data_IF_745601126255
#
_entry.id   IF_745601126255
#
_cell.length_a   1.000
_cell.length_b   1.000
_cell.length_c   1.000
_cell.angle_alpha   90.00
_cell.angle_beta   90.00
_cell.angle_gamma   90.00
#
_symmetry.space_group_name_H-M   'P 1'
#
loop_
_entity.id
_entity.type
_entity.pdbx_description
1 polymer ?
#
# COMPACT_ATOMS: atom_id res chain seq x y z
N UNK A 1 -47.17 8.88 -5.36
CA UNK A 1 -47.18 8.23 -3.69
C UNK A 1 -46.35 7.62 -3.13
N UNK A 2 -45.22 8.66 -2.15
CA UNK A 2 -43.93 8.36 -1.90
C UNK A 2 -43.86 7.60 -1.16
N UNK A 3 -44.68 6.45 -0.96
CA UNK A 3 -44.53 5.09 -0.77
C UNK A 3 -43.82 4.00 -1.72
N UNK A 4 -44.67 4.13 -2.99
CA UNK A 4 -44.20 3.81 -4.06
C UNK A 4 -43.00 4.15 -4.49
N UNK A 5 -42.67 5.21 -4.26
CA UNK A 5 -41.30 5.89 -5.22
C UNK A 5 -40.08 5.60 -4.23
N UNK A 6 -40.56 5.27 -3.29
CA UNK A 6 -39.53 5.05 -2.29
C UNK A 6 -39.21 3.25 -2.02
N UNK A 7 -40.04 2.92 -2.14
CA UNK A 7 -40.38 1.06 -3.02
C UNK A 7 -39.18 0.83 -4.06
N UNK A 8 -38.94 1.74 -5.11
CA UNK A 8 -39.10 1.57 -6.43
C UNK A 8 -37.39 2.28 -5.99
N UNK A 9 -37.11 3.30 -5.89
CA UNK A 9 -35.40 3.45 -5.37
C UNK A 9 -34.85 2.73 -4.53
N UNK A 10 -35.70 1.78 -3.86
CA UNK A 10 -34.97 1.01 -2.52
C UNK A 10 -34.34 -0.15 -3.35
N UNK A 11 -35.48 -0.81 -4.40
CA UNK A 11 -35.35 -1.75 -5.25
C UNK A 11 -34.08 -1.66 -6.35
N UNK A 12 -34.28 -0.45 -6.81
CA UNK A 12 -33.07 0.22 -7.77
C UNK A 12 -31.74 0.18 -7.20
N UNK A 13 -31.38 0.58 -5.62
CA UNK A 13 -30.19 0.05 -4.75
C UNK A 13 -29.60 -1.05 -4.87
N UNK A 14 -30.93 -2.03 -4.66
CA UNK A 14 -30.42 -3.44 -4.35
C UNK A 14 -30.15 -4.36 -5.42
N UNK A 15 -31.12 -3.53 -6.70
CA UNK A 15 -30.32 -4.01 -7.97
C UNK A 15 -29.05 -3.53 -8.37
N UNK A 16 -28.49 -2.25 -8.13
CA UNK A 16 -27.33 -1.84 -8.13
C UNK A 16 -26.08 -2.35 -7.33
N UNK A 17 -26.62 -2.76 -6.34
CA UNK A 17 -25.65 -3.36 -5.24
C UNK A 17 -25.29 -4.67 -5.62
N UNK A 18 -26.47 -5.63 -5.98
CA UNK A 18 -26.04 -6.98 -6.62
C UNK A 18 -25.37 -7.08 -7.90
N UNK A 19 -25.70 -6.07 -8.99
CA UNK A 19 -24.52 -5.83 -10.05
C UNK A 19 -23.35 -5.55 -9.11
N UNK A 20 -22.90 -4.62 -8.69
CA UNK A 20 -21.78 -4.29 -8.16
C UNK A 20 -20.98 -5.58 -7.51
N UNK A 21 -21.64 -6.37 -6.60
CA UNK A 21 -21.65 -7.37 -6.11
C UNK A 21 -20.84 -8.12 -7.24
N UNK A 22 -21.56 -8.39 -8.09
CA UNK A 22 -21.35 -9.70 -9.26
C UNK A 22 -20.22 -8.92 -9.93
N UNK A 23 -20.34 -8.24 -10.46
CA UNK A 23 -19.01 -7.85 -11.40
C UNK A 23 -17.37 -7.26 -10.29
N UNK A 24 -17.92 -7.10 -8.97
CA UNK A 24 -16.96 -7.10 -7.66
C UNK A 24 -16.48 -8.69 -7.79
N UNK A 25 -17.21 -9.82 -7.94
CA UNK A 25 -16.80 -11.19 -7.45
C UNK A 25 -15.90 -11.72 -8.85
N UNK A 26 -16.53 -11.13 -10.48
CA UNK A 26 -15.80 -11.58 -11.27
C UNK A 26 -14.72 -11.02 -11.74
N UNK A 27 -14.68 -9.35 -11.61
CA UNK A 27 -13.22 -8.92 -11.14
C UNK A 27 -12.03 -9.74 -10.49
N UNK A 28 -12.62 -10.19 -9.02
CA UNK A 28 -12.17 -10.85 -8.04
C UNK A 28 -11.31 -12.23 -8.43
N UNK A 29 -12.26 -12.83 -9.56
CA UNK A 29 -12.38 -14.33 -10.07
C UNK A 29 -11.27 -14.41 -11.35
N UNK A 30 -11.43 -13.31 -11.90
CA UNK A 30 -10.19 -13.11 -13.19
C UNK A 30 -8.78 -12.96 -12.67
N UNK A 31 -8.66 -11.96 -11.90
CA UNK A 31 -7.38 -11.80 -10.99
C UNK A 31 -6.87 -13.26 -10.24
N UNK A 32 -7.51 -13.40 -10.12
CA UNK A 32 -7.29 -15.11 -9.00
C UNK A 32 -6.54 -15.93 -10.16
N UNK A 33 -7.53 -16.05 -11.63
CA UNK A 33 -6.92 -16.62 -11.87
C UNK A 33 -5.80 -16.20 -13.05
N UNK A 34 -5.73 -15.31 -13.61
CA UNK A 34 -4.34 -14.27 -13.80
C UNK A 34 -3.25 -14.27 -12.60
N UNK A 35 -3.21 -14.59 -11.81
CA UNK A 35 -2.62 -15.35 -10.49
C UNK A 35 -1.83 -15.81 -10.25
N UNK A 36 -3.00 -17.20 -10.64
CA UNK A 36 -2.57 -18.25 -10.51
C UNK A 36 -1.84 -19.06 -11.97
N UNK A 37 -2.09 -18.48 -12.80
CA UNK A 37 -1.94 -19.03 -14.42
C UNK A 37 -0.12 -18.23 -14.07
N UNK A 38 0.36 -16.89 -13.93
CA UNK A 38 1.15 -16.28 -13.75
C UNK A 38 2.42 -17.62 -12.69
N UNK A 39 2.23 -18.33 -11.46
CA UNK A 39 1.97 -18.53 -10.76
C UNK A 39 3.10 -19.91 -10.98
N UNK A 40 1.88 -20.61 -11.99
CA UNK A 40 2.24 -22.05 -12.94
C UNK A 40 3.01 -21.31 -13.67
N UNK A 41 3.22 -20.70 -14.35
CA UNK A 41 4.46 -20.06 -15.28
C UNK A 41 5.33 -19.88 -14.80
N UNK A 42 5.86 -19.51 -13.76
CA UNK A 42 7.10 -18.84 -13.21
C UNK A 42 7.76 -20.30 -12.63
N UNK A 43 6.70 -21.21 -11.67
CA UNK A 43 6.99 -22.38 -11.47
C UNK A 43 8.01 -23.13 -12.47
N UNK A 44 7.18 -23.15 -13.61
CA UNK A 44 7.36 -24.35 -14.88
C UNK A 44 8.87 -23.72 -15.72
N UNK A 45 8.90 -21.92 -15.41
CA UNK A 45 10.34 -21.56 -15.85
C UNK A 45 11.45 -22.06 -15.18
N UNK A 46 10.91 -21.85 -13.83
CA UNK A 46 11.81 -22.01 -12.77
C UNK A 46 12.31 -23.50 -12.88
N UNK A 47 11.80 -24.42 -12.95
CA UNK A 47 11.87 -25.26 -12.98
C UNK A 47 12.67 -26.28 -14.34
N UNK A 48 12.16 -25.66 -15.60
CA UNK A 48 13.29 -25.50 -16.56
C UNK A 48 14.69 -24.95 -16.71
N UNK A 49 14.80 -23.84 -15.98
CA UNK A 49 15.76 -23.28 -15.90
C UNK A 49 16.64 -24.06 -15.17
N UNK A 50 16.27 -24.71 -13.67
CA UNK A 50 17.09 -25.65 -12.81
C UNK A 50 18.02 -26.64 -13.45
N UNK A 51 17.15 -27.25 -14.30
CA UNK A 51 16.80 -28.70 -15.42
C UNK A 51 18.14 -28.41 -16.39
N UNK A 52 18.04 -26.76 -16.73
CA UNK A 52 19.72 -26.30 -17.68
C UNK A 52 21.16 -25.94 -17.17
N UNK A 53 21.00 -25.84 -15.77
CA UNK A 53 21.97 -25.80 -14.86
C UNK A 53 23.05 -26.83 -14.93
N UNK A 54 24.39 -26.44 -14.71
CA UNK A 54 25.77 -27.03 -14.86
C UNK A 54 25.55 -27.90 -13.82
N UNK A 55 26.69 -29.25 -13.82
CA UNK A 55 26.79 -30.48 -12.44
C UNK A 55 27.24 -29.14 -11.51
N UNK A 56 28.44 -28.55 -11.40
CA UNK A 56 28.68 -27.08 -10.02
C UNK A 56 27.97 -26.97 -9.69
N UNK A 57 26.19 -26.77 -10.12
CA UNK A 57 25.43 -26.42 -9.47
C UNK A 57 24.96 -27.17 -8.74
N UNK A 58 24.69 -27.99 -9.16
CA UNK A 58 24.22 -29.13 -8.06
C UNK A 58 24.66 -29.90 -6.98
N UNK A 59 26.50 -29.41 -7.52
CA UNK A 59 27.25 -29.87 -6.54
C UNK A 59 27.43 -29.19 -5.01
N UNK A 60 26.90 -28.03 -5.36
CA UNK A 60 26.72 -26.74 -4.40
C UNK A 60 25.41 -26.50 -3.50
N UNK A 61 24.47 -27.19 -3.70
CA UNK A 61 23.09 -27.25 -3.62
C UNK A 61 22.27 -28.47 -3.36
N UNK A 62 22.19 -28.23 -2.44
CA UNK A 62 20.95 -29.03 -1.69
C UNK A 62 19.89 -29.91 -2.52
N UNK A 63 19.25 -30.76 -2.72
CA UNK A 63 18.07 -31.39 -3.50
C UNK A 63 16.95 -30.81 -2.69
N UNK A 64 16.80 -30.45 -1.32
CA UNK A 64 15.79 -30.07 -0.51
C UNK A 64 15.78 -28.83 -0.58
N UNK A 65 16.60 -27.99 -0.74
CA UNK A 65 17.04 -26.22 -0.62
C UNK A 65 16.49 -26.34 -2.37
N UNK A 66 16.71 -26.82 -3.27
CA UNK A 66 16.14 -26.91 -4.57
C UNK A 66 14.44 -26.85 -4.83
N UNK A 67 14.03 -27.40 -3.91
CA UNK A 67 12.83 -28.40 -3.98
C UNK A 67 11.80 -26.86 -3.27
N UNK A 68 12.56 -26.53 -1.86
CA UNK A 68 11.88 -25.26 -1.02
C UNK A 68 11.67 -24.67 -2.00
N UNK A 69 13.09 -24.24 -2.49
CA UNK A 69 12.51 -22.70 -3.03
C UNK A 69 11.60 -22.90 -4.67
N UNK A 70 11.89 -23.89 -4.90
CA UNK A 70 10.20 -23.71 -6.35
C UNK A 70 9.02 -23.93 -5.86
N UNK A 71 9.02 -24.81 -4.17
CA UNK A 71 7.92 -24.41 -3.77
C UNK A 71 7.32 -23.22 -2.95
N UNK A 72 8.09 -22.67 -2.49
CA UNK A 72 7.93 -21.36 -1.51
C UNK A 72 8.09 -20.04 -1.97
N UNK A 73 9.64 -20.36 -2.86
CA UNK A 73 9.90 -18.70 -3.27
C UNK A 73 9.07 -18.44 -4.24
N UNK A 74 9.32 -18.99 -4.89
CA UNK A 74 8.65 -19.18 -6.58
C UNK A 74 6.93 -18.69 -6.13
N UNK A 75 6.38 -18.91 -5.17
CA UNK A 75 4.79 -18.75 -4.67
C UNK A 75 5.16 -17.38 -3.59
N UNK A 76 6.10 -17.01 -3.17
CA UNK A 76 6.13 -15.65 -2.35
C UNK A 76 6.78 -14.92 -3.32
N UNK A 77 6.99 -14.96 -4.42
CA UNK A 77 7.24 -13.75 -5.35
C UNK A 77 6.20 -13.46 -6.28
N UNK A 78 5.19 -14.22 -6.40
CA UNK A 78 3.86 -14.31 -7.35
C UNK A 78 2.23 -13.32 -6.80
N UNK A 79 2.90 -13.70 -4.95
CA UNK A 79 1.21 -13.64 -4.02
C UNK A 79 1.50 -12.04 -4.32
N UNK A 80 2.33 -11.30 -3.65
CA UNK A 80 2.22 -9.99 -3.84
C UNK A 80 1.87 -9.28 -5.14
N UNK A 81 2.35 -9.27 -6.29
CA UNK A 81 2.49 -9.14 -7.37
C UNK A 81 0.97 -8.96 -8.05
N UNK A 82 0.28 -9.97 -7.54
CA UNK A 82 -1.44 -10.53 -8.14
C UNK A 82 -1.89 -9.73 -7.39
N UNK A 83 -2.22 -9.64 -5.99
CA UNK A 83 -2.79 -8.53 -5.25
C UNK A 83 -2.29 -7.32 -5.34
N UNK A 84 -1.19 -6.79 -5.23
CA UNK A 84 -0.82 -5.48 -5.80
C UNK A 84 -1.27 -4.77 -7.11
N UNK A 85 -0.76 -5.54 -8.33
CA UNK A 85 -1.79 -4.95 -9.21
C UNK A 85 -3.02 -5.20 -9.50
N UNK A 86 -4.07 -5.93 -8.84
CA UNK A 86 -5.20 -6.18 -8.98
C UNK A 86 -5.81 -4.61 -7.82
N UNK A 87 -5.27 -4.60 -6.71
CA UNK A 87 -5.77 -3.03 -5.95
C UNK A 87 -5.57 -1.92 -6.71
N UNK A 88 -4.21 -1.84 -7.58
CA UNK A 88 -4.03 -0.65 -8.18
C UNK A 88 -4.61 -0.52 -8.98
N UNK A 89 -4.74 -1.10 -9.98
CA UNK A 89 -6.06 -0.82 -10.56
C UNK A 89 -7.09 -0.92 -10.65
N UNK A 90 -7.82 -1.49 -9.72
CA UNK A 90 -9.56 -1.11 -9.06
C UNK A 90 -8.54 0.48 -8.63
N UNK A 91 -8.13 0.66 -7.49
CA UNK A 91 -7.86 2.11 -6.70
C UNK A 91 -8.01 2.83 -7.96
N UNK A 92 -7.23 3.05 -8.94
CA UNK A 92 -6.83 3.87 -9.66
C UNK A 92 -8.26 4.25 -10.59
N UNK A 93 -9.11 3.33 -11.05
CA UNK A 93 -9.86 3.70 -11.48
C UNK A 93 -10.87 4.14 -11.08
N UNK A 94 -11.28 3.79 -9.31
CA UNK A 94 -12.36 3.50 -8.27
C UNK A 94 -12.02 5.59 -8.10
N UNK A 95 -10.44 5.76 -7.99
CA UNK A 95 -10.20 7.29 -7.91
C UNK A 95 -10.34 8.05 -8.89
N UNK A 96 -10.07 7.82 -10.35
CA UNK A 96 -10.57 8.85 -11.81
C UNK A 96 -12.48 8.74 -11.62
N UNK A 97 -12.97 7.77 -10.94
CA UNK A 97 -14.23 7.84 -11.11
C UNK A 97 -14.98 8.76 -9.91
N UNK A 98 -13.93 8.58 -9.01
CA UNK A 98 -14.72 9.34 -7.66
C UNK A 98 -14.16 11.21 -8.16
N UNK A 99 -13.10 11.12 -8.64
CA UNK A 99 -12.78 12.47 -9.08
C UNK A 99 -13.61 13.03 -10.48
N UNK A 100 -14.13 12.66 -11.43
CA UNK A 100 -14.88 12.76 -12.32
C UNK A 100 -16.08 13.30 -11.41
N UNK A 101 -16.87 12.40 -10.60
CA UNK A 101 -18.20 12.69 -10.39
C UNK A 101 -18.09 14.08 -9.74
N UNK A 102 -16.93 13.81 -8.54
CA UNK A 102 -17.32 15.11 -7.91
C UNK A 102 -17.25 16.61 -8.30
N UNK A 103 -16.21 16.69 -10.01
CA UNK A 103 -16.15 17.72 -10.85
C UNK A 103 -17.94 18.02 -11.14
N UNK A 104 -18.54 16.51 -11.65
CA UNK A 104 -19.79 16.57 -12.26
C UNK A 104 -20.44 17.27 -11.60
N UNK A 105 -20.54 16.97 -10.09
CA UNK A 105 -21.85 17.61 -9.22
C UNK A 105 -21.65 19.24 -8.91
N UNK A 106 -19.95 19.44 -8.66
CA UNK A 106 -20.04 20.45 -8.52
C UNK A 106 -18.78 21.45 -8.87
N UNK A 107 -18.47 22.25 -9.30
CA UNK A 107 -17.07 22.43 -9.81
C UNK A 107 -16.01 23.58 -8.37
N UNK A 108 -17.21 24.17 -8.01
CA UNK A 108 -16.77 25.12 -6.51
C UNK A 108 -15.99 23.94 -5.40
N UNK A 109 -17.27 23.14 -5.12
CA UNK A 109 -17.00 21.77 -4.36
C UNK A 109 -15.18 21.34 -4.64
N UNK A 110 -15.28 20.90 -5.95
CA UNK A 110 -14.45 20.17 -6.31
C UNK A 110 -12.98 20.96 -5.75
N UNK A 111 -12.65 22.29 -6.55
CA UNK A 111 -11.61 23.01 -6.71
C UNK A 111 -11.49 23.15 -5.02
N UNK A 112 -12.33 23.48 -4.46
CA UNK A 112 -11.80 23.39 -2.80
C UNK A 112 -11.08 22.10 -2.08
N UNK A 113 -11.81 20.62 -2.58
CA UNK A 113 -10.93 19.21 -2.60
C UNK A 113 -10.14 19.62 -2.71
N UNK A 114 -9.46 19.83 -3.64
CA UNK A 114 -8.33 20.04 -4.63
C UNK A 114 -7.22 20.78 -3.50
N UNK A 115 -7.90 21.88 -3.16
CA UNK A 115 -6.90 22.84 -2.67
C UNK A 115 -6.60 21.67 -0.91
N UNK A 116 -7.49 20.69 -0.29
CA UNK A 116 -7.24 19.94 0.71
C UNK A 116 -6.33 18.93 0.13
N UNK A 117 -5.97 18.90 -0.43
CA UNK A 117 -5.28 17.73 -1.00
C UNK A 117 -3.61 18.14 -1.46
N UNK A 118 -3.48 19.10 -1.94
CA UNK A 118 -2.29 19.68 -2.17
C UNK A 118 -1.33 19.43 -0.94
N UNK A 119 -1.92 20.17 0.37
CA UNK A 119 -0.77 19.81 1.87
C UNK A 119 -0.59 18.53 2.30
N UNK A 120 -1.98 17.20 2.32
CA UNK A 120 -1.56 16.43 1.98
C UNK A 120 -0.20 15.55 1.45
N UNK A 121 -0.48 15.50 0.20
CA UNK A 121 0.95 14.76 -0.41
C UNK A 121 2.13 15.59 -0.65
N UNK A 122 1.96 17.05 -0.20
CA UNK A 122 3.17 17.80 0.36
C UNK A 122 3.89 16.98 2.04
N UNK A 123 2.95 17.16 2.38
CA UNK A 123 3.55 16.03 3.81
C UNK A 123 3.53 14.66 3.57
N UNK A 124 2.85 14.36 2.68
CA UNK A 124 3.61 12.69 2.66
C UNK A 124 4.94 12.93 1.78
N UNK A 125 4.80 13.47 0.75
CA UNK A 125 5.84 13.30 -0.28
C UNK A 125 6.93 13.99 1.23
N UNK A 126 7.16 14.61 1.97
CA UNK A 126 8.32 15.09 2.70
C UNK A 126 8.39 14.12 3.71
N UNK A 127 8.10 13.50 4.24
CA UNK A 127 7.77 12.09 4.89
C UNK A 127 8.42 10.90 4.22
N UNK A 128 8.10 10.79 3.30
CA UNK A 128 8.57 9.52 2.05
C UNK A 128 9.97 9.90 2.05
N UNK A 129 10.75 11.42 1.58
CA UNK A 129 12.28 10.98 1.21
C UNK A 129 12.52 11.28 2.79
N UNK A 130 12.37 11.38 3.91
CA UNK A 130 12.69 11.53 5.17
C UNK A 130 13.41 10.01 5.57
N UNK A 131 11.91 9.20 5.47
CA UNK A 131 12.01 7.95 5.86
C UNK A 131 12.97 6.87 4.92
N UNK A 132 13.18 7.63 3.65
CA UNK A 132 13.65 6.98 2.90
C UNK A 132 15.12 6.52 3.04
N UNK A 133 15.56 8.08 3.68
CA UNK A 133 16.88 8.09 4.03
C UNK A 133 17.28 7.68 5.11
N UNK A 134 16.33 7.46 6.50
CA UNK A 134 16.10 6.89 7.48
C UNK A 134 16.41 5.17 6.87
N UNK A 135 15.26 4.39 6.38
CA UNK A 135 15.79 3.33 5.94
C UNK A 135 17.03 2.65 5.06
N UNK A 136 17.39 3.62 4.44
CA UNK A 136 18.64 3.43 4.19
C UNK A 136 20.02 3.19 5.29
N UNK A 137 20.04 4.18 6.20
CA UNK A 137 20.70 3.58 7.50
C UNK A 137 20.56 2.39 8.08
N UNK A 138 19.47 2.24 8.59
CA UNK A 138 18.74 1.01 8.69
C UNK A 138 19.28 -0.16 8.14
N UNK A 139 19.31 -0.39 6.98
CA UNK A 139 19.35 -0.99 5.84
C UNK A 139 21.14 -0.99 6.03
N UNK A 140 22.04 -0.01 6.44
CA UNK A 140 23.20 -0.09 6.20
C UNK A 140 23.83 -0.89 7.16
N UNK A 141 23.37 -0.14 9.09
CA UNK A 141 23.44 -0.87 9.87
C UNK A 141 23.36 -2.23 10.18
N UNK A 142 22.21 -2.87 9.53
CA UNK A 142 21.87 -4.11 9.17
C UNK A 142 22.83 -5.00 8.32
N UNK A 143 23.44 -4.06 7.60
CA UNK A 143 24.51 -4.98 6.91
C UNK A 143 25.64 -5.31 7.40
N UNK A 144 26.09 -4.25 8.36
CA UNK A 144 27.10 -4.60 8.89
C UNK A 144 26.94 -5.51 10.28
N UNK A 145 26.05 -5.43 11.25
CA UNK A 145 25.52 -6.39 11.47
C UNK A 145 25.55 -7.81 10.83
N UNK A 146 25.03 -7.68 9.85
CA UNK A 146 25.01 -9.25 8.72
C UNK A 146 26.77 -9.64 8.80
N UNK A 147 27.61 -8.58 8.58
CA UNK A 147 28.79 -9.38 8.27
C UNK A 147 29.90 -9.48 9.63
N UNK A 148 29.65 -8.91 10.48
CA UNK A 148 29.63 -9.49 11.82
C UNK A 148 29.30 -10.71 12.02
N UNK A 149 28.29 -11.49 11.89
CA UNK A 149 27.23 -12.32 12.32
C UNK A 149 28.30 -13.43 11.36
N UNK A 150 28.55 -13.36 10.00
CA UNK A 150 28.66 -13.85 8.61
C UNK A 150 29.99 -14.41 9.19
N UNK A 151 30.89 -13.42 9.65
CA UNK A 151 32.44 -13.69 10.33
C UNK A 151 32.34 -14.54 11.54
N UNK A 152 31.68 -14.48 12.71
CA UNK A 152 31.72 -15.06 14.03
C UNK A 152 31.09 -16.00 13.36
N UNK A 153 30.12 -16.94 12.77
CA UNK A 153 29.89 -18.00 11.97
C UNK A 153 30.61 -18.69 11.71
N UNK A 154 31.16 -17.99 10.49
CA UNK A 154 32.61 -18.69 9.62
C UNK A 154 33.27 -18.98 10.85
N UNK A 155 33.57 -18.50 11.38
CA UNK A 155 35.01 -18.68 11.91
C UNK A 155 34.50 -19.32 13.80
N UNK A 156 33.46 -19.93 13.74
CA UNK A 156 32.66 -20.06 15.12
C UNK A 156 33.89 -21.40 16.00
N UNK A 157 34.80 -21.78 15.32
CA UNK A 157 36.21 -22.80 16.08
C UNK A 157 36.87 -21.98 16.70
N UNK A 158 37.58 -20.59 16.08
CA UNK A 158 38.13 -19.94 16.71
C UNK A 158 37.52 -19.01 17.81
N UNK A 159 36.59 -18.86 17.06
CA UNK A 159 35.31 -17.70 18.40
C UNK A 159 35.50 -18.35 19.89
N UNK A 160 35.15 -19.89 19.68
CA UNK A 160 35.02 -20.74 20.96
C UNK A 160 36.63 -21.50 21.39
N UNK A 161 37.34 -21.46 20.61
CA UNK A 161 38.81 -21.44 20.76
C UNK A 161 39.33 -20.50 21.58
N UNK A 162 39.32 -19.02 21.62
CA UNK A 162 39.55 -18.00 22.53
C UNK A 162 38.44 -17.63 23.22
N UNK A 163 37.45 -18.22 23.38
CA UNK A 163 36.63 -17.71 24.80
C UNK A 163 35.74 -16.10 24.34
N UNK A 164 35.87 -15.90 22.79
CA UNK A 164 35.41 -14.40 22.53
C UNK A 164 33.92 -13.92 22.25
N UNK A 165 33.24 -15.02 22.82
CA UNK A 165 31.71 -14.94 22.12
C UNK A 165 31.15 -13.81 22.74
N UNK A 166 31.31 -13.21 23.94
CA UNK A 166 30.66 -12.10 24.46
C UNK A 166 31.16 -10.55 23.56
N UNK A 167 32.39 -10.77 23.12
CA UNK A 167 32.69 -9.98 22.24
C UNK A 167 31.96 -9.52 20.75
N UNK A 168 31.60 -10.68 20.38
CA UNK A 168 31.24 -10.73 19.29
C UNK A 168 29.50 -10.74 19.37
N UNK A 169 29.17 -10.83 20.30
CA UNK A 169 27.79 -10.60 20.27
C UNK A 169 27.53 -9.02 21.41
N UNK A 170 28.42 -7.93 21.76
CA UNK A 170 28.50 -6.88 21.57
C UNK A 170 28.68 -6.02 20.38
N UNK A 171 29.54 -6.60 19.39
CA UNK A 171 29.70 -6.06 18.35
C UNK A 171 28.57 -5.83 17.18
N UNK A 172 27.95 -7.54 17.39
CA UNK A 172 26.43 -7.20 16.79
C UNK A 172 25.22 -6.55 17.21
N UNK A 173 25.31 -6.48 18.79
CA UNK A 173 24.26 -5.77 19.39
C UNK A 173 24.63 -4.01 19.22
N UNK A 174 25.77 -3.90 19.28
CA UNK A 174 26.14 -2.08 18.91
C UNK A 174 25.67 -2.35 17.37
N UNK A 175 25.61 -2.44 16.33
CA UNK A 175 25.51 -2.34 14.73
C UNK A 175 23.80 -2.86 14.88
N UNK A 176 23.26 -3.64 15.50
CA UNK A 176 21.68 -3.56 15.84
C UNK A 176 21.07 -2.65 16.56
N UNK A 177 21.28 -2.24 17.74
CA UNK A 177 21.14 -1.18 18.25
C UNK A 177 21.09 0.49 17.81
N UNK A 178 21.70 0.60 16.93
CA UNK A 178 21.87 1.36 15.72
C UNK A 178 20.62 1.82 14.88
N UNK A 179 20.70 0.59 14.44
CA UNK A 179 19.27 0.15 13.01
C UNK A 179 17.77 0.51 14.08
N UNK A 180 17.86 -0.32 15.51
CA UNK A 180 16.72 0.07 15.88
C UNK A 180 16.51 1.92 16.13
N UNK A 181 17.80 2.46 16.98
CA UNK A 181 17.60 3.97 17.09
C UNK A 181 17.19 4.15 15.85
N UNK A 182 17.78 3.96 14.53
CA UNK A 182 16.81 5.01 13.63
C UNK A 182 15.47 4.24 13.00
N UNK A 183 15.34 3.37 13.49
CA UNK A 183 13.90 2.28 13.12
C UNK A 183 12.98 3.11 14.03
N UNK A 184 13.42 3.38 15.68
CA UNK A 184 12.42 3.96 16.19
C UNK A 184 11.86 5.36 15.83
N UNK A 185 13.04 6.03 15.25
CA UNK A 185 13.36 7.63 14.67
C UNK A 185 12.20 7.29 13.48
N UNK A 186 11.98 6.37 12.66
CA UNK A 186 11.09 6.51 11.48
C UNK A 186 9.58 6.31 11.70
N UNK A 187 9.14 5.02 12.91
CA UNK A 187 8.22 4.70 13.43
C UNK A 187 7.91 6.42 14.03
N UNK A 188 8.59 6.96 14.90
CA UNK A 188 8.11 8.22 15.47
C UNK A 188 7.17 9.01 14.31
N UNK A 189 8.56 9.22 13.67
CA UNK A 189 7.50 10.27 12.57
C UNK A 189 7.20 10.08 11.45
N UNK A 190 6.70 8.63 11.70
CA UNK A 190 5.49 7.43 10.91
C UNK A 190 4.05 8.09 11.46
N UNK A 191 4.27 7.81 12.59
CA UNK A 191 3.33 8.19 13.71
C UNK A 191 2.83 9.28 13.54
N UNK A 192 3.71 10.24 13.42
CA UNK A 192 3.50 11.91 13.58
C UNK A 192 2.85 12.45 12.42
N UNK A 193 3.22 11.54 11.05
CA UNK A 193 2.90 11.80 9.65
C UNK A 193 1.32 11.35 9.34
N UNK A 194 1.28 10.22 9.85
CA UNK A 194 -0.29 9.06 10.26
C UNK A 194 -1.02 10.61 10.69
N UNK A 195 -0.89 10.70 12.04
CA UNK A 195 -1.87 11.71 12.37
C UNK A 195 -2.03 13.36 12.44
N UNK A 196 -1.20 13.69 11.22
CA UNK A 196 -1.26 14.63 10.61
C UNK A 196 -1.79 14.62 9.16
N UNK A 197 -1.68 13.20 8.87
CA UNK A 197 -2.45 12.89 7.24
C UNK A 197 -4.03 13.36 8.37
N UNK A 198 -4.27 12.16 9.33
CA UNK A 198 -5.73 11.87 9.69
C UNK A 198 -6.73 13.06 9.93
N UNK A 199 -5.78 14.08 10.35
CA UNK A 199 -6.25 15.42 10.87
C UNK A 199 -6.35 16.60 10.01
N UNK A 200 -5.46 16.68 8.56
CA UNK A 200 -5.88 17.27 7.44
C UNK A 200 -6.87 16.91 6.58
N UNK A 201 -7.36 15.63 6.88
CA UNK A 201 -8.49 14.45 6.13
C UNK A 201 -9.98 15.03 6.50
N UNK A 202 -10.17 14.86 8.19
CA UNK A 202 -11.08 15.53 8.47
C UNK A 202 -11.35 16.98 8.91
N UNK A 203 -10.51 17.60 8.83
CA UNK A 203 -10.46 19.06 8.37
C UNK A 203 -10.94 19.33 7.58
N UNK A 204 -10.25 18.92 5.89
CA UNK A 204 -10.88 18.97 4.91
C UNK A 204 -12.40 18.72 5.03
N UNK A 205 -12.88 17.29 4.76
CA UNK A 205 -14.46 17.06 5.73
C UNK A 205 -14.61 18.33 5.85
N UNK A 206 -14.60 19.00 7.10
CA UNK A 206 -15.41 20.18 7.64
C UNK A 206 -15.15 21.51 6.74
N UNK A 207 -14.76 21.30 6.17
CA UNK A 207 -14.47 22.50 5.38
C UNK A 207 -15.48 22.36 4.37
N UNK A 208 -15.40 21.28 3.55
CA UNK A 208 -16.38 20.87 2.69
C UNK A 208 -17.76 20.99 3.20
N UNK A 209 -17.91 20.96 4.01
CA UNK A 209 -19.15 20.17 4.86
C UNK A 209 -19.41 22.41 5.67
N UNK A 210 -18.77 22.94 5.91
CA UNK A 210 -19.06 24.13 6.50
C UNK A 210 -19.37 25.20 5.02
N UNK A 211 -18.16 25.06 4.08
CA UNK A 211 -18.29 25.97 2.37
C UNK A 211 -19.48 25.34 1.98
N UNK A 212 -19.57 24.30 1.33
CA UNK A 212 -21.01 23.49 1.14
C UNK A 212 -22.00 23.71 2.03
N UNK A 213 -22.34 23.97 3.05
CA UNK A 213 -23.76 24.26 3.62
C UNK A 213 -23.77 25.76 3.70
N UNK A 214 -22.92 26.40 3.46
CA UNK A 214 -23.15 27.99 3.04
C UNK A 214 -24.08 28.04 1.74
N UNK A 215 -22.93 27.27 1.30
CA UNK A 215 -23.92 27.42 -0.78
C UNK A 215 -25.21 26.54 -0.86
N UNK A 216 -25.43 25.86 0.02
CA UNK A 216 -26.59 25.37 0.53
C UNK A 216 -27.82 26.24 0.73
N UNK A 217 -27.60 27.36 2.23
CA UNK A 217 -28.39 28.23 2.36
C UNK A 217 -28.23 29.63 1.47
N UNK A 218 -26.97 29.84 0.96
CA UNK A 218 -27.32 30.65 -0.06
C UNK A 218 -28.16 30.50 -1.73
N UNK A 219 -28.06 29.61 -1.94
CA UNK A 219 -29.05 29.37 -3.50
C UNK A 219 -30.04 29.04 -3.10
N UNK A 220 -30.66 28.78 -1.31
CA UNK A 220 -32.22 28.58 -1.30
C UNK A 220 -33.06 29.10 -2.29
N UNK A 221 -32.54 30.39 -3.19
CA UNK A 221 -33.55 31.25 -3.60
C UNK A 221 -33.49 31.46 -5.21
N UNK A 222 -32.70 30.51 -5.98
CA UNK A 222 -31.80 30.33 -6.97
C UNK A 222 -32.77 29.24 -7.71
N UNK A 223 -32.82 29.13 -9.15
CA UNK A 223 -32.97 29.10 -10.29
C UNK A 223 -33.35 26.67 -9.93
N UNK A 224 -31.92 26.92 -9.75
CA UNK A 224 -31.30 25.16 -9.40
C UNK A 224 -30.83 25.12 -8.02
N UNK A 225 -31.96 24.98 -7.03
CA UNK A 225 -31.28 24.82 -5.92
C UNK A 225 -29.99 23.78 -5.70
N UNK A 226 -28.85 23.95 -5.08
CA UNK A 226 -28.14 23.40 -4.67
C UNK A 226 -28.78 22.55 -3.13
N UNK A 227 -29.16 21.56 -3.43
CA UNK A 227 -30.17 20.70 -2.21
C UNK A 227 -29.00 19.76 -1.02
N UNK A 228 -29.75 19.93 -0.14
CA UNK A 228 -28.54 18.94 0.99
C UNK A 228 -28.18 17.68 0.78
N UNK A 229 -29.42 16.86 -0.42
CA UNK A 229 -29.19 16.06 -0.61
C UNK A 229 -27.53 16.01 -1.66
N UNK A 230 -27.61 17.09 -2.81
CA UNK A 230 -26.41 17.17 -3.35
C UNK A 230 -25.10 16.77 -2.36
N UNK A 231 -25.00 18.02 -1.57
CA UNK A 231 -24.09 17.94 -0.68
C UNK A 231 -23.46 16.85 0.13
N UNK A 232 -24.38 16.05 0.68
CA UNK A 232 -24.15 14.70 1.08
C UNK A 232 -23.71 13.74 -0.18
N UNK A 233 -24.12 13.94 -1.11
CA UNK A 233 -23.99 13.23 -2.49
C UNK A 233 -22.41 13.21 -2.23
N UNK A 234 -21.73 14.82 -2.66
CA UNK A 234 -20.84 15.23 -3.14
C UNK A 234 -19.45 14.87 -1.73
N UNK A 235 -20.02 14.66 -0.60
CA UNK A 235 -19.68 14.28 0.95
C UNK A 235 -18.89 12.53 0.20
N UNK A 236 -19.81 12.15 0.15
CA UNK A 236 -19.82 10.51 -0.03
C UNK A 236 -18.56 10.32 -1.47
N UNK A 237 -18.66 10.76 -2.17
CA UNK A 237 -17.52 10.83 -3.16
C UNK A 237 -16.50 10.96 -2.94
N UNK A 238 -16.19 12.12 -2.74
CA UNK A 238 -15.02 13.06 -1.65
C UNK A 238 -14.20 11.59 -0.52
N UNK A 239 -14.92 10.94 0.48
CA UNK A 239 -14.55 9.94 1.33
C UNK A 239 -13.90 8.98 0.05
N UNK A 240 -14.72 8.20 -1.01
CA UNK A 240 -14.58 7.46 -1.92
C UNK A 240 -13.37 7.25 -2.34
N UNK A 241 -12.94 8.80 -2.64
CA UNK A 241 -11.91 9.31 -3.37
C UNK A 241 -10.51 9.46 -1.93
N UNK A 242 -10.65 9.74 -0.86
CA UNK A 242 -10.01 9.70 0.05
C UNK A 242 -9.36 8.07 0.27
N UNK A 243 -10.45 7.29 0.03
CA UNK A 243 -10.26 6.03 0.52
C UNK A 243 -9.82 5.41 -0.68
N UNK A 244 -9.57 5.44 -2.11
CA UNK A 244 -8.68 5.28 -3.14
C UNK A 244 -7.64 5.75 -3.16
N UNK A 245 -7.29 6.73 -2.92
CA UNK A 245 -6.02 7.69 -2.69
C UNK A 245 -5.05 6.87 -1.65
N UNK A 246 -5.83 6.75 -0.29
CA UNK A 246 -5.07 6.38 0.82
C UNK A 246 -4.42 4.70 0.41
N UNK A 247 -5.42 3.69 -0.11
CA UNK A 247 -5.37 2.72 -0.58
C UNK A 247 -3.75 2.64 -2.12
N UNK A 248 -3.57 3.15 -2.46
CA UNK A 248 -2.51 4.12 -3.98
C UNK A 248 -1.40 4.17 -2.91
N UNK A 249 -1.77 4.87 -2.22
CA UNK A 249 -0.36 5.11 -1.58
C UNK A 249 0.32 3.91 -0.67
N UNK A 250 -0.28 3.28 -0.24
CA UNK A 250 0.17 1.97 0.31
C UNK A 250 0.83 1.44 -0.44
N UNK A 251 -0.05 1.00 -1.35
CA UNK A 251 0.67 0.25 -2.62
C UNK A 251 1.87 0.79 -3.00
N UNK A 252 2.04 1.93 -3.54
CA UNK A 252 3.72 2.41 -3.63
C UNK A 252 4.51 2.68 -2.49
N UNK A 253 3.89 2.61 -1.60
CA UNK A 253 5.07 2.72 0.18
C UNK A 253 5.18 0.44 0.20
N UNK A 254 4.60 0.01 -0.57
CA UNK A 254 4.67 -1.15 -0.52
C UNK A 254 5.61 -2.09 -1.21
N UNK A 255 5.58 -1.41 -2.26
CA UNK A 255 6.78 -1.12 -3.79
C UNK A 255 7.86 -0.96 -3.46
N UNK A 256 7.90 0.46 -2.99
CA UNK A 256 9.04 1.21 -2.41
C UNK A 256 10.19 -0.06 -1.33
N UNK A 257 9.22 -0.49 -0.62
CA UNK A 257 10.20 -1.49 0.55
C UNK A 257 10.37 -2.62 -0.29
N UNK A 258 9.58 -2.88 -1.18
CA UNK A 258 9.98 -4.39 -2.12
C UNK A 258 11.20 -4.17 -2.70
N UNK A 259 11.40 -2.95 -3.63
CA UNK A 259 12.01 -2.56 -4.46
C UNK A 259 13.41 -2.16 -3.62
N UNK A 260 13.51 -1.91 -2.13
CA UNK A 260 14.34 -1.86 -1.47
C UNK A 260 15.17 -3.17 -0.87
N UNK A 261 14.47 -4.10 -1.02
CA UNK A 261 14.96 -5.04 -0.49
C UNK A 261 15.26 -5.80 -1.93
N UNK A 262 15.09 -5.66 -2.76
CA UNK A 262 15.50 -6.60 -3.94
C UNK A 262 16.58 -5.70 -4.83
N UNK A 263 17.42 -4.32 -4.62
CA UNK A 263 18.40 -3.94 -4.88
C UNK A 263 19.45 -4.80 -3.64
N UNK A 264 19.37 -5.76 -3.19
CA UNK A 264 20.64 -6.35 -2.24
C UNK A 264 20.62 -7.84 -3.08
#
# INVERSE_FOLDING_TARGET
GDRAAFTDTVLLACGVSALVGAFGSVKGFCFQVVGRRLAFRVRNKLFQGILRQDIAFFDAASTGDLTSRLAWDASAMVAPCQSMLASTLANAAALMGALLLCFLTSWRLSMLAFTTILPITYVTGRYAKWSSRLNSQIYSALGEANTVASEALGNIRTVRAYSTEAMETERYVTHTTTALRSGVKDAVGAAGAFALNNSLDLGGAMLILWYGGMLVLQTSDASEPFTVGKLVTFQLYFNMMQGAYTALTDVVTSFTRAAGAATR
#
